data_IF_288423608010
#
_entry.id   IF_288423608010
#
_cell.length_a   1.000
_cell.length_b   1.000
_cell.length_c   1.000
_cell.angle_alpha   90.00
_cell.angle_beta   90.00
_cell.angle_gamma   90.00
#
_symmetry.space_group_name_H-M   'P 1'
#
loop_
_entity.id
_entity.type
_entity.pdbx_description
1 polymer ?
#
# COMPACT_ATOMS: atom_id res chain seq x y z
N UNK A 1 -3.72 19.66 -11.51
CA UNK A 1 -4.52 18.64 -11.11
C UNK A 1 -4.77 19.22 -9.58
N UNK A 2 -6.30 19.04 -9.13
CA UNK A 2 -6.07 19.63 -7.87
C UNK A 2 -5.28 18.55 -6.81
N UNK A 3 -4.59 18.64 -6.00
CA UNK A 3 -3.97 17.67 -4.87
C UNK A 3 -4.71 16.96 -4.72
N UNK A 4 -4.26 15.55 -4.98
CA UNK A 4 -5.11 14.41 -4.35
C UNK A 4 -5.41 14.82 -2.71
N UNK A 5 -6.10 14.20 -1.86
CA UNK A 5 -6.14 14.23 -0.43
C UNK A 5 -5.22 12.82 -0.23
N UNK A 6 -4.49 13.51 1.07
CA UNK A 6 -3.75 12.70 1.70
C UNK A 6 -4.36 11.66 2.74
N UNK A 7 -4.06 9.76 2.16
CA UNK A 7 -4.18 9.07 2.82
C UNK A 7 -3.00 8.40 4.02
N UNK A 8 -4.08 8.08 4.96
CA UNK A 8 -3.19 7.24 5.80
C UNK A 8 -3.73 6.00 6.01
N UNK A 9 -2.59 4.92 5.58
CA UNK A 9 -3.17 3.47 5.95
C UNK A 9 -2.54 2.65 6.37
N UNK A 10 -2.63 2.16 7.56
CA UNK A 10 -1.96 1.74 8.77
C UNK A 10 -1.89 0.05 8.17
N UNK A 11 -0.46 -0.44 7.74
CA UNK A 11 -0.27 -2.14 7.60
C UNK A 11 -0.50 -2.72 9.06
N UNK A 12 -1.52 -3.40 9.09
CA UNK A 12 -1.95 -4.38 9.59
C UNK A 12 -0.85 -5.78 9.99
N UNK A 13 0.26 -5.32 9.12
CA UNK A 13 1.32 -6.85 9.43
C UNK A 13 1.76 -6.76 11.18
N UNK A 14 1.91 -5.44 11.79
CA UNK A 14 2.22 -4.42 12.73
C UNK A 14 0.95 -4.31 13.32
N UNK A 15 -0.23 -5.12 13.96
CA UNK A 15 -1.28 -5.33 14.54
C UNK A 15 -1.35 -6.32 15.70
N UNK A 16 -1.86 -6.51 16.00
CA UNK A 16 -2.00 -7.35 17.13
C UNK A 16 -3.41 -8.76 16.87
N UNK A 17 -2.93 -9.77 15.64
CA UNK A 17 -3.50 -10.58 15.14
C UNK A 17 -4.62 -11.44 15.51
N UNK A 18 -4.72 -11.53 17.07
CA UNK A 18 -5.56 -12.06 18.45
C UNK A 18 -6.26 -11.25 18.09
N UNK A 19 -6.58 -9.85 18.07
CA UNK A 19 -7.96 -9.08 17.69
C UNK A 19 -7.60 -8.08 16.53
N UNK A 20 -7.56 -8.72 15.45
CA UNK A 20 -6.98 -7.99 14.30
C UNK A 20 -8.51 -7.17 14.15
N UNK A 21 -9.51 -7.63 14.34
CA UNK A 21 -10.75 -6.90 13.96
C UNK A 21 -10.95 -5.29 14.79
N UNK A 22 -10.71 -5.63 15.75
CA UNK A 22 -10.70 -4.37 17.17
C UNK A 22 -9.40 -3.26 17.18
N UNK A 23 -8.27 -3.97 16.37
CA UNK A 23 -7.25 -3.06 16.35
C UNK A 23 -7.34 -2.62 14.81
N UNK A 24 -7.68 -2.81 13.85
CA UNK A 24 -8.75 -2.26 12.51
C UNK A 24 -9.27 -1.08 13.03
N UNK A 25 -10.74 -1.38 13.56
CA UNK A 25 -11.70 -0.62 13.90
C UNK A 25 -10.53 0.41 14.59
N UNK A 26 -10.15 0.13 15.48
CA UNK A 26 -9.48 1.12 16.49
C UNK A 26 -8.73 2.24 15.92
N UNK A 27 -7.98 2.04 14.51
CA UNK A 27 -7.36 3.26 13.82
C UNK A 27 -8.40 3.88 12.89
N UNK A 28 -9.14 2.99 12.14
CA UNK A 28 -9.56 4.12 11.60
C UNK A 28 -10.76 5.05 12.28
N UNK A 29 -11.05 4.13 13.43
CA UNK A 29 -11.66 5.28 14.55
C UNK A 29 -10.93 6.32 14.93
N UNK A 30 -9.25 6.35 14.85
CA UNK A 30 -8.47 6.88 15.47
C UNK A 30 -8.21 8.13 14.19
N UNK A 31 -8.63 8.10 12.99
CA UNK A 31 -8.60 8.86 11.94
C UNK A 31 -8.00 8.16 10.88
N UNK A 32 -7.42 6.90 10.51
CA UNK A 32 -6.77 6.68 8.86
C UNK A 32 -7.84 6.41 8.24
N UNK A 33 -7.68 6.40 7.29
CA UNK A 33 -8.35 6.08 5.60
C UNK A 33 -8.38 4.59 5.43
N UNK A 34 -7.41 3.81 5.32
CA UNK A 34 -7.31 2.59 4.68
C UNK A 34 -6.97 1.72 5.46
N UNK A 35 -6.93 0.32 5.27
CA UNK A 35 -6.14 -0.51 5.80
C UNK A 35 -5.24 -1.14 4.75
N UNK A 36 -3.55 -1.37 5.32
CA UNK A 36 -2.78 -1.67 4.24
C UNK A 36 -2.74 -3.18 4.47
N UNK A 37 -2.99 -4.35 3.38
CA UNK A 37 -2.97 -5.31 3.81
C UNK A 37 -1.47 -6.59 2.82
N UNK A 38 -0.38 -6.55 3.64
CA UNK A 38 0.73 -7.19 3.20
C UNK A 38 0.34 -8.55 3.31
N UNK A 39 0.72 -9.09 2.00
CA UNK A 39 0.32 -10.67 1.70
C UNK A 39 1.94 -11.28 1.18
N UNK A 40 2.47 -11.87 2.14
CA UNK A 40 3.92 -12.65 1.56
C UNK A 40 3.15 -14.48 1.46
N UNK A 41 4.05 -15.25 0.61
CA UNK A 41 3.98 -16.50 0.46
C UNK A 41 5.30 -17.36 0.48
N UNK A 42 6.13 -16.52 1.51
CA UNK A 42 7.38 -17.11 1.13
C UNK A 42 8.07 -18.04 -0.11
N UNK A 43 8.20 -16.87 -1.23
CA UNK A 43 8.32 -17.15 -2.57
C UNK A 43 8.96 -15.89 -3.11
N UNK A 44 8.19 -14.99 -3.34
CA UNK A 44 8.16 -13.44 -3.73
C UNK A 44 9.52 -13.30 -2.70
N UNK A 45 9.02 -12.79 -1.34
CA UNK A 45 9.83 -12.54 -0.23
C UNK A 45 9.99 -13.67 0.95
N UNK A 46 11.01 -14.09 2.06
CA UNK A 46 11.29 -14.68 2.84
C UNK A 46 10.35 -14.36 3.68
N UNK A 47 9.03 -14.66 3.37
CA UNK A 47 8.65 -14.52 4.81
C UNK A 47 7.14 -15.12 4.33
N UNK A 48 5.97 -15.21 5.56
CA UNK A 48 5.10 -16.19 4.90
C UNK A 48 4.03 -15.03 6.08
N UNK A 49 3.10 -14.41 5.49
CA UNK A 49 1.83 -13.76 5.83
C UNK A 49 0.36 -14.40 6.03
N UNK A 50 -0.22 -13.62 5.54
CA UNK A 50 -1.85 -13.82 5.48
C UNK A 50 -2.97 -13.80 4.29
N UNK A 51 -3.76 -14.96 4.33
CA UNK A 51 -4.47 -15.03 2.87
C UNK A 51 -6.08 -14.38 2.89
N UNK A 52 -6.25 -14.36 1.51
CA UNK A 52 -7.93 -13.94 1.54
C UNK A 52 -8.92 -14.08 2.94
N UNK A 53 -8.44 -15.35 3.48
CA UNK A 53 -10.05 -15.60 4.41
C UNK A 53 -9.49 -14.41 5.57
N UNK A 54 -8.35 -13.80 5.75
CA UNK A 54 -8.38 -12.92 6.55
C UNK A 54 -8.76 -11.42 6.33
N UNK A 55 -8.89 -11.44 5.20
CA UNK A 55 -9.32 -10.29 4.28
C UNK A 55 -11.52 -10.28 4.61
N UNK A 56 -11.50 -11.50 4.09
CA UNK A 56 -13.18 -11.52 4.05
C UNK A 56 -13.30 -11.51 5.91
N UNK A 57 -12.37 -12.24 6.39
CA UNK A 57 -13.37 -12.01 7.54
C UNK A 57 -13.28 -10.65 8.47
N UNK A 58 -12.28 -9.49 8.28
CA UNK A 58 -12.57 -7.95 8.38
C UNK A 58 -13.38 -7.16 8.02
N UNK A 59 -13.93 -8.10 6.19
CA UNK A 59 -15.08 -7.70 5.71
C UNK A 59 -16.69 -7.61 6.38
N UNK A 60 -16.55 -9.41 7.24
CA UNK A 60 -17.37 -10.06 8.02
C UNK A 60 -17.69 -9.06 9.56
N UNK A 61 -16.55 -9.05 9.98
CA UNK A 61 -16.22 -7.67 11.28
C UNK A 61 -16.73 -6.71 10.99
N UNK A 62 -17.35 -6.18 10.11
CA UNK A 62 -17.38 -4.87 9.81
C UNK A 62 -17.09 -3.47 8.90
N UNK A 63 -15.42 -4.20 8.52
CA UNK A 63 -14.68 -3.35 8.36
C UNK A 63 -14.69 -2.62 6.68
N UNK A 64 -15.69 -1.32 6.74
CA UNK A 64 -16.28 -0.94 5.27
C UNK A 64 -15.03 0.18 4.58
N UNK A 65 -14.10 0.20 5.27
CA UNK A 65 -12.98 1.09 5.28
C UNK A 65 -12.16 0.51 3.58
N UNK A 66 -11.92 1.36 2.64
CA UNK A 66 -10.89 0.60 2.13
C UNK A 66 -9.80 0.00 2.42
N UNK A 67 -9.69 -1.66 1.75
CA UNK A 67 -8.20 -2.30 1.96
C UNK A 67 -7.79 -2.75 0.52
N UNK A 68 -6.12 -2.08 0.99
CA UNK A 68 -5.76 -1.88 0.37
C UNK A 68 -4.63 -3.22 0.22
N UNK A 69 -4.89 -4.41 -0.64
CA UNK A 69 -4.09 -5.48 -0.34
C UNK A 69 -2.67 -5.16 -1.62
N UNK A 70 -1.89 -5.68 -0.94
CA UNK A 70 -0.23 -5.82 -1.62
C UNK A 70 0.46 -6.73 -1.56
N UNK A 71 0.46 -7.62 -2.83
CA UNK A 71 0.46 -8.70 -3.42
C UNK A 71 2.21 -8.99 -3.25
N UNK A 72 3.11 -9.35 -2.53
CA UNK A 72 4.28 -9.63 -2.34
C UNK A 72 4.49 -11.07 -2.48
N UNK A 73 4.13 -11.79 -3.70
CA UNK A 73 3.60 -13.21 -4.11
C UNK A 73 4.02 -13.91 -5.77
N UNK A 74 4.60 -14.86 -6.15
CA UNK A 74 4.44 -15.40 -6.67
C UNK A 74 3.96 -17.18 -7.74
N UNK A 75 3.45 -17.35 -8.35
CA UNK A 75 2.25 -16.50 -9.11
C UNK A 75 1.49 -15.28 -8.58
N UNK A 76 1.11 -14.77 -9.00
CA UNK A 76 0.12 -13.70 -8.75
C UNK A 76 -1.48 -14.18 -8.97
N UNK A 77 -1.79 -14.18 -10.08
CA UNK A 77 -2.70 -14.33 -10.79
C UNK A 77 -3.94 -15.14 -10.20
N UNK A 78 -3.56 -15.93 -9.01
CA UNK A 78 -4.61 -16.62 -8.17
C UNK A 78 -4.84 -16.04 -7.33
N UNK A 79 -4.15 -15.27 -6.63
CA UNK A 79 -4.61 -14.30 -5.58
C UNK A 79 -5.19 -13.28 -5.81
N UNK A 80 -5.12 -12.29 -6.62
CA UNK A 80 -5.62 -11.74 -7.78
C UNK A 80 -7.19 -11.50 -7.45
N UNK A 81 -7.52 -12.91 -8.06
CA UNK A 81 -9.40 -13.32 -7.68
C UNK A 81 -9.65 -13.68 -6.25
N UNK A 82 -8.55 -14.42 -5.63
CA UNK A 82 -9.55 -14.21 -3.83
C UNK A 82 -9.50 -13.50 -3.42
N UNK A 83 -8.44 -12.36 -3.31
CA UNK A 83 -8.65 -11.10 -3.00
C UNK A 83 -9.58 -10.32 -3.28
N UNK A 84 -10.08 -10.56 -4.66
CA UNK A 84 -11.09 -9.50 -5.05
C UNK A 84 -12.61 -10.01 -4.65
N UNK A 85 -12.58 -11.63 -4.23
CA UNK A 85 -13.71 -12.32 -3.65
C UNK A 85 -13.77 -11.98 -1.95
N UNK A 86 -12.60 -11.53 -1.82
CA UNK A 86 -12.79 -11.62 -0.11
C UNK A 86 -13.20 -10.06 0.13
N UNK A 87 -12.94 -9.31 -0.70
CA UNK A 87 -13.60 -7.98 -0.54
C UNK A 87 -12.18 -6.62 -0.95
N UNK A 88 -10.90 -6.92 -1.14
CA UNK A 88 -9.99 -5.94 -1.72
C UNK A 88 -10.92 -5.01 -2.61
N UNK A 89 -10.24 -3.42 -2.02
CA UNK A 89 -10.81 -2.22 -2.73
C UNK A 89 -9.42 -1.83 -3.72
N UNK A 90 -8.56 -2.23 -3.53
CA UNK A 90 -6.93 -2.08 -3.93
C UNK A 90 -6.30 -3.42 -4.20
N UNK A 91 -5.62 -3.96 -5.60
CA UNK A 91 -4.76 -4.79 -5.22
C UNK A 91 -3.73 -4.43 -6.36
N UNK A 92 -2.26 -4.36 -5.40
CA UNK A 92 -1.13 -4.32 -6.34
C UNK A 92 0.04 -5.07 -6.04
N UNK A 93 0.75 -5.22 -6.73
CA UNK A 93 1.51 -6.48 -7.48
C UNK A 93 3.13 -5.87 -7.73
N UNK A 94 3.78 -6.68 -7.43
CA UNK A 94 5.15 -6.23 -8.08
C UNK A 94 5.66 -7.02 -9.24
N UNK A 95 5.86 -6.19 -10.47
CA UNK A 95 5.77 -6.34 -12.05
C UNK A 95 6.35 -7.85 -12.05
N UNK A 96 7.74 -7.83 -11.20
CA UNK A 96 8.46 -9.50 -11.50
C UNK A 96 8.31 -10.76 -10.59
N UNK A 97 6.90 -10.13 -10.58
CA UNK A 97 6.24 -11.54 -9.78
C UNK A 97 5.00 -11.82 -10.82
N UNK A 98 4.76 -11.10 -12.25
CA UNK A 98 3.97 -11.60 -13.27
C UNK A 98 5.10 -11.69 -14.21
N UNK A 99 4.44 -13.40 -15.39
CA UNK A 99 5.17 -13.35 -16.14
C UNK A 99 4.13 -12.41 -17.60
N UNK A 100 3.33 -11.99 -17.27
CA UNK A 100 2.40 -11.21 -18.03
C UNK A 100 1.72 -9.84 -17.45
N UNK A 101 2.29 -8.86 -16.64
CA UNK A 101 1.94 -8.17 -16.11
C UNK A 101 0.44 -7.01 -16.97
N UNK A 102 0.68 -6.90 -17.94
CA UNK A 102 -0.56 -6.43 -18.45
C UNK A 102 -1.93 -7.07 -18.23
N UNK A 103 -1.85 -8.44 -18.63
CA UNK A 103 -2.81 -9.55 -18.24
C UNK A 103 -3.47 -9.26 -16.77
N UNK A 104 -2.33 -9.15 -15.89
CA UNK A 104 -2.64 -9.28 -14.40
C UNK A 104 -3.42 -7.90 -13.63
N UNK A 105 -2.72 -6.84 -14.63
CA UNK A 105 -3.67 -5.56 -14.59
C UNK A 105 -5.49 -5.91 -14.76
N UNK A 106 -5.49 -6.15 -15.92
CA UNK A 106 -6.52 -6.70 -16.77
C UNK A 106 -7.69 -7.30 -15.75
N UNK A 107 -6.66 -8.43 -15.60
CA UNK A 107 -7.23 -9.44 -13.99
C UNK A 107 -7.80 -8.67 -12.98
N UNK A 108 -7.07 -7.72 -12.78
CA UNK A 108 -7.69 -6.73 -11.27
C UNK A 108 -9.03 -6.13 -11.58
N UNK A 109 -8.61 -5.43 -12.70
CA UNK A 109 -9.86 -4.48 -13.51
C UNK A 109 -11.07 -5.42 -13.66
N UNK A 110 -10.84 -6.97 -13.72
CA UNK A 110 -12.01 -7.66 -14.49
C UNK A 110 -13.26 -8.00 -12.88
N UNK A 111 -12.29 -8.37 -11.91
CA UNK A 111 -12.72 -8.15 -10.40
C UNK A 111 -13.44 -7.06 -9.75
N UNK A 112 -13.32 -5.99 -10.52
CA UNK A 112 -13.51 -4.63 -10.12
C UNK A 112 -13.01 -4.07 -9.31
N UNK A 113 -11.72 -4.51 -9.03
CA UNK A 113 -10.45 -3.53 -8.01
C UNK A 113 -9.83 -2.55 -9.01
N UNK A 114 -9.51 -1.53 -8.15
CA UNK A 114 -8.50 -0.73 -8.65
C UNK A 114 -7.19 -1.47 -8.56
N UNK A 115 -6.58 -0.91 -9.41
CA UNK A 115 -5.07 -1.58 -9.68
C UNK A 115 -4.06 -0.68 -9.62
N UNK A 116 -3.08 -1.87 -9.11
CA UNK A 116 -1.82 -0.88 -9.06
C UNK A 116 -0.50 -1.96 -9.41
N UNK A 117 0.96 -1.11 -9.54
CA UNK A 117 2.10 -1.80 -9.79
C UNK A 117 3.18 -1.54 -8.37
N UNK A 118 3.75 -2.66 -8.14
CA UNK A 118 4.47 -2.14 -6.98
C UNK A 118 6.04 -1.74 -7.30
N UNK A 119 6.66 -1.07 -7.02
CA UNK A 119 8.26 -1.20 -7.61
C UNK A 119 9.64 -1.04 -6.38
N UNK A 120 10.17 -1.98 -6.30
CA UNK A 120 11.29 -2.57 -5.22
C UNK A 120 11.80 -0.93 -5.04
N UNK A 121 12.68 -0.67 -3.98
CA UNK A 121 13.62 0.43 -4.44
C UNK A 121 14.74 0.81 -5.72
N UNK A 122 15.34 -0.78 -5.95
CA UNK A 122 16.01 -0.67 -7.45
C UNK A 122 15.45 -0.96 -8.61
N UNK A 123 14.10 -1.01 -8.31
CA UNK A 123 13.14 -1.06 -9.17
C UNK A 123 12.71 -0.20 -10.30
N UNK A 124 13.26 -0.32 -11.89
CA UNK A 124 13.01 1.04 -12.57
C UNK A 124 11.59 1.62 -12.73
N UNK A 125 11.29 3.05 -12.89
CA UNK A 125 10.45 3.53 -13.10
C UNK A 125 9.85 3.12 -14.72
N UNK A 126 10.79 2.75 -15.34
CA UNK A 126 10.68 2.44 -17.03
C UNK A 126 9.30 1.22 -16.97
N UNK A 127 9.33 0.11 -15.81
CA UNK A 127 8.44 -0.80 -16.43
C UNK A 127 6.61 -0.07 -16.23
N UNK A 128 6.57 1.28 -15.95
CA UNK A 128 5.22 1.83 -16.02
C UNK A 128 4.66 2.12 -17.18
N UNK A 129 5.67 2.75 -18.07
CA UNK A 129 5.78 3.11 -19.27
C UNK A 129 4.41 2.48 -20.80
N UNK A 130 4.70 1.42 -20.49
CA UNK A 130 3.22 0.78 -21.31
C UNK A 130 1.87 0.25 -20.56
N UNK A 131 2.05 0.57 -18.91
CA UNK A 131 0.78 0.62 -17.96
C UNK A 131 0.07 1.47 -17.46
N UNK A 132 0.44 3.06 -18.09
CA UNK A 132 -0.18 4.30 -17.02
C UNK A 132 -1.74 4.26 -17.47
N UNK A 133 -2.19 3.94 -18.34
CA UNK A 133 -4.19 3.57 -18.77
C UNK A 133 -4.67 2.82 -18.35
N UNK A 134 -4.21 1.76 -17.47
CA UNK A 134 -4.68 1.00 -16.26
C UNK A 134 -4.42 0.88 -15.02
N UNK A 135 -2.97 1.57 -14.30
CA UNK A 135 -2.99 1.65 -12.88
C UNK A 135 -4.54 3.20 -12.52
N UNK A 136 -4.96 2.79 -11.58
CA UNK A 136 -5.41 3.68 -10.26
C UNK A 136 -4.14 4.23 -9.27
N UNK A 137 -3.05 3.37 -8.98
CA UNK A 137 -1.84 3.37 -8.01
C UNK A 137 -1.00 2.99 -8.79
N UNK A 138 0.45 3.64 -7.91
CA UNK A 138 1.86 3.56 -8.41
C UNK A 138 2.56 3.10 -6.64
N UNK A 139 2.35 2.23 -5.86
CA UNK A 139 2.97 2.03 -4.43
C UNK A 139 4.67 1.89 -5.16
N UNK A 140 5.16 2.76 -4.29
CA UNK A 140 7.38 2.45 -4.12
C UNK A 140 7.45 1.81 -2.52
N UNK A 141 8.12 0.74 -2.79
CA UNK A 141 8.68 -0.01 -1.47
C UNK A 141 9.79 1.47 -1.04
N UNK A 142 9.81 1.91 -0.03
CA UNK A 142 11.18 2.48 0.58
C UNK A 142 11.84 1.63 1.48
N UNK A 143 11.57 0.30 1.80
CA UNK A 143 12.30 -0.10 2.36
C UNK A 143 12.60 -1.78 1.22
N UNK A 144 13.13 -3.08 1.74
CA UNK A 144 13.13 -4.39 1.00
C UNK A 144 12.25 -4.96 1.12
N UNK A 145 11.13 -5.12 0.62
CA UNK A 145 10.05 -6.10 0.53
C UNK A 145 10.10 -7.38 1.79
N UNK A 146 9.20 -7.27 2.39
CA UNK A 146 9.27 -9.19 3.44
C UNK A 146 8.89 -8.67 4.88
N UNK A 147 9.56 -7.68 5.88
CA UNK A 147 9.51 -7.47 7.18
C UNK A 147 9.33 -6.51 7.44
N UNK A 148 8.42 -5.72 8.68
CA UNK A 148 8.02 -4.78 8.85
C UNK A 148 9.46 -4.31 9.81
N UNK A 149 8.96 -2.79 9.93
CA UNK A 149 10.18 -2.02 11.31
C UNK A 149 11.38 -2.04 10.73
N UNK A 150 11.47 -1.94 9.22
CA UNK A 150 13.00 -1.42 8.20
C UNK A 150 13.37 0.08 8.76
N UNK A 151 14.40 0.27 8.51
CA UNK A 151 14.65 1.85 7.76
C UNK A 151 14.50 2.19 6.79
N UNK A 152 13.85 3.71 6.52
CA UNK A 152 13.20 4.36 5.41
C UNK A 152 14.64 4.49 4.55
N UNK A 153 14.80 3.87 3.22
CA UNK A 153 15.73 4.19 1.84
C UNK A 153 15.62 5.85 1.85
N UNK A 154 16.54 6.61 2.29
CA UNK A 154 16.77 8.33 1.61
C UNK A 154 16.39 8.00 0.25
N UNK A 155 17.17 7.24 -0.79
CA UNK A 155 17.27 7.49 -2.16
C UNK A 155 16.13 7.57 -2.93
N UNK A 156 14.61 6.55 -2.29
CA UNK A 156 13.91 6.44 -2.91
C UNK A 156 13.25 7.85 -2.50
N UNK A 157 13.41 8.91 -2.17
CA UNK A 157 13.06 10.22 -2.12
C UNK A 157 12.93 11.24 -3.24
N UNK A 158 13.67 10.67 -4.22
CA UNK A 158 14.43 11.09 -5.86
C UNK A 158 13.69 10.75 -6.34
N UNK A 159 12.92 9.17 -6.01
CA UNK A 159 12.42 8.40 -7.19
C UNK A 159 10.74 8.93 -6.91
N UNK A 160 10.29 9.54 -5.98
CA UNK A 160 9.27 9.60 -5.77
C UNK A 160 8.52 10.95 -6.05
N UNK A 161 9.49 12.02 -6.14
CA UNK A 161 9.82 12.97 -6.74
C UNK A 161 9.51 13.04 -8.39
N UNK A 162 10.03 11.98 -8.96
CA UNK A 162 10.30 11.56 -10.28
C UNK A 162 9.24 11.06 -10.83
N UNK A 163 8.55 10.12 -9.73
CA UNK A 163 7.40 9.51 -10.48
C UNK A 163 6.25 10.59 -10.24
N UNK A 164 6.15 11.47 -9.41
CA UNK A 164 5.02 12.63 -8.91
C UNK A 164 5.20 13.62 -10.36
N UNK A 165 6.28 13.66 -10.67
CA UNK A 165 6.20 14.59 -11.76
C UNK A 165 6.00 14.29 -13.08
N UNK A 166 5.99 12.87 -13.20
CA UNK A 166 5.80 11.65 -14.53
C UNK A 166 4.34 12.27 -14.74
N UNK A 167 3.80 11.59 -13.34
CA UNK A 167 1.98 11.24 -13.44
C UNK A 167 1.40 12.76 -13.22
N UNK A 168 2.17 13.94 -12.68
CA UNK A 168 1.11 14.85 -13.08
C UNK A 168 1.64 15.68 -14.74
N UNK A 169 2.76 15.56 -15.56
CA UNK A 169 3.09 15.81 -16.98
C UNK A 169 2.05 14.85 -17.80
N UNK A 170 1.50 13.90 -16.99
CA UNK A 170 1.15 13.18 -18.26
C UNK A 170 -0.62 13.03 -17.98
N UNK A 171 -0.95 13.97 -16.69
CA UNK A 171 -2.24 14.50 -16.55
C UNK A 171 -3.34 13.46 -15.71
N UNK A 172 -2.76 12.40 -15.24
CA UNK A 172 -2.91 11.14 -14.85
C UNK A 172 -3.34 10.91 -13.09
N UNK A 173 -4.66 10.58 -13.41
CA UNK A 173 -4.86 10.39 -11.77
C UNK A 173 -5.19 9.02 -10.94
N UNK A 174 -3.77 8.65 -10.85
CA UNK A 174 -2.72 7.68 -10.17
C UNK A 174 -2.19 8.77 -8.84
N UNK A 175 -2.66 7.47 -7.85
CA UNK A 175 -2.40 7.99 -6.44
C UNK A 175 -0.48 7.14 -5.89
N UNK A 176 0.41 7.93 -5.63
CA UNK A 176 1.36 7.91 -5.62
C UNK A 176 1.80 7.26 -3.98
N UNK A 177 1.96 5.89 -3.37
CA UNK A 177 1.89 5.32 -2.22
C UNK A 177 3.17 5.47 -2.02
N UNK A 178 3.70 4.79 -0.71
CA UNK A 178 4.87 4.79 0.21
C UNK A 178 4.68 3.89 1.10
N UNK A 179 5.33 2.70 0.96
CA UNK A 179 5.60 1.78 2.01
C UNK A 179 6.88 1.48 2.37
N UNK A 180 7.07 1.34 3.82
CA UNK A 180 8.23 0.67 4.26
C UNK A 180 8.55 2.19 5.55
N UNK A 181 9.24 1.97 6.67
CA UNK A 181 9.52 2.89 7.66
C UNK A 181 9.14 4.54 7.26
N UNK A 182 7.77 4.28 6.90
CA UNK A 182 7.31 6.15 7.24
C UNK A 182 6.55 6.09 8.84
N UNK A 183 7.08 7.01 9.05
CA UNK A 183 6.78 7.74 10.56
C UNK A 183 6.61 9.15 11.04
N UNK A 184 6.51 9.53 11.87
CA UNK A 184 6.26 11.30 11.94
C UNK A 184 7.43 11.91 11.81
N UNK A 185 8.55 11.45 12.28
CA UNK A 185 10.21 12.49 11.72
C UNK A 185 9.98 12.57 10.21
N UNK A 186 9.74 11.73 9.05
CA UNK A 186 9.33 11.31 7.77
C UNK A 186 8.28 11.75 7.14
N UNK A 187 7.41 11.38 7.53
CA UNK A 187 6.18 11.60 6.44
C UNK A 187 6.32 12.56 5.92
N UNK A 188 6.12 14.01 6.38
CA UNK A 188 6.64 15.43 5.40
C UNK A 188 7.09 15.96 4.87
N UNK A 189 8.51 14.82 4.77
CA UNK A 189 9.47 14.96 3.67
C UNK A 189 9.11 14.14 2.35
N UNK A 190 8.45 12.81 2.95
CA UNK A 190 7.70 12.40 1.75
C UNK A 190 6.74 12.88 0.97
N UNK A 191 5.84 13.53 1.58
CA UNK A 191 4.89 14.00 1.36
C UNK A 191 4.83 15.37 0.34
N UNK A 192 6.17 16.32 0.69
CA UNK A 192 7.17 16.61 0.02
C UNK A 192 7.15 16.46 -1.51
N UNK A 193 8.15 15.30 -1.30
CA UNK A 193 8.26 14.63 -2.33
C UNK A 193 7.37 13.98 -3.34
N UNK A 194 6.00 14.07 -3.28
CA UNK A 194 5.13 13.97 -3.52
C UNK A 194 4.10 12.50 -3.64
N UNK A 195 4.32 11.96 -2.65
CA UNK A 195 3.22 10.89 -2.26
C UNK A 195 1.93 11.56 -1.57
N UNK A 196 0.86 11.02 -2.13
CA UNK A 196 -0.09 11.13 -1.45
C UNK A 196 -0.78 10.09 -0.51
N UNK A 197 -0.36 9.14 -0.50
CA UNK A 197 -0.92 7.84 0.10
C UNK A 197 0.64 7.30 0.85
N UNK A 198 0.04 6.65 2.38
CA UNK A 198 1.16 6.50 3.50
C UNK A 198 1.28 5.29 4.34
N UNK A 199 1.69 4.34 3.73
CA UNK A 199 1.32 2.97 4.68
C UNK A 199 2.29 3.36 5.79
N UNK A 200 2.07 2.95 6.90
CA UNK A 200 2.47 2.96 8.16
C UNK A 200 2.19 1.84 9.56
N UNK A 201 3.27 1.03 9.53
CA UNK A 201 2.65 0.29 10.10
C UNK A 201 3.28 0.09 11.59
N UNK A 202 4.75 -0.08 12.51
CA UNK A 202 5.00 -0.43 13.43
C UNK A 202 5.16 1.10 14.13
N UNK A 203 4.48 1.95 13.29
CA UNK A 203 5.09 3.79 13.98
C UNK A 203 3.67 4.01 14.33
N UNK A 204 2.59 3.32 14.14
CA UNK A 204 0.92 3.33 14.53
C UNK A 204 0.69 2.35 15.77
N UNK A 205 0.62 0.65 14.86
CA UNK A 205 0.68 -0.30 15.78
C UNK A 205 1.60 -0.28 17.69
N UNK A 206 2.61 0.26 16.96
CA UNK A 206 3.46 -0.25 18.15
C UNK A 206 3.18 1.41 19.53
N UNK A 207 2.51 2.04 19.44
CA UNK A 207 1.89 2.83 20.09
C UNK A 207 0.33 2.49 21.03
N UNK A 208 0.80 2.95 22.24
CA UNK A 208 -0.50 2.62 23.01
C UNK A 208 -1.15 3.97 23.03
N UNK A 209 -1.86 4.72 21.90
CA UNK A 209 -2.31 5.54 21.78
C UNK A 209 -2.41 5.76 20.12
N UNK A 210 -3.26 5.55 19.27
CA UNK A 210 -3.41 5.29 18.01
C UNK A 210 -4.29 6.74 17.73
N UNK A 211 -4.74 6.90 18.06
CA UNK A 211 -5.69 9.00 18.31
C UNK A 211 -4.48 10.08 18.08
N UNK A 212 -3.58 9.90 18.77
CA UNK A 212 -2.47 10.95 19.20
C UNK A 212 -1.57 10.44 18.01
N UNK A 213 -0.92 9.64 17.54
CA UNK A 213 0.07 9.22 16.77
C UNK A 213 -0.43 9.29 15.80
N UNK A 214 -2.13 9.13 15.38
CA UNK A 214 -2.74 9.45 13.93
C UNK A 214 -2.44 10.76 13.79
N UNK A 215 -3.13 11.69 14.74
CA UNK A 215 -3.47 12.92 14.15
C UNK A 215 -2.29 13.79 14.43
N UNK A 216 -0.91 13.82 14.94
CA UNK A 216 0.31 13.93 14.69
C UNK A 216 0.95 13.91 13.00
N UNK A 217 0.83 12.44 13.01
CA UNK A 217 0.84 12.56 11.45
C UNK A 217 -0.37 13.12 10.53
N UNK A 218 -1.50 13.56 10.78
CA UNK A 218 -2.20 14.15 10.64
C UNK A 218 -1.49 15.64 10.09
N UNK A 219 -1.11 16.36 11.15
CA UNK A 219 -0.79 17.52 11.20
C UNK A 219 0.45 17.69 10.42
N UNK A 220 1.63 16.95 10.14
CA UNK A 220 2.46 16.59 9.63
C UNK A 220 2.51 16.86 7.81
N UNK A 221 1.37 16.58 7.93
CA UNK A 221 0.95 16.35 6.30
C UNK A 221 -0.02 17.79 5.46
N UNK A 222 -0.75 18.37 6.38
CA UNK A 222 -1.28 19.56 6.34
C UNK A 222 -0.11 20.81 6.17
#
# INVERSE_FOLDING_TARGET
>A
MAKQENILAPSILSADFARLGEEVNAVLTAGADWVHFDVMDNHYVPNLTIGPMVCSALRDYGVNAPIDVHLMVKPVDSLIEDFAKAGATYITFHPEASDHVDRSLQLVKKYGCKTGLVLNPATSLSLLENCWDKLDMVLLMSVNPGFAGQSFIPSVLDKISTLRRSIDHKKLNIRLEVDGGIKLDNIAEVSKAGADTFVSGSAIFGEKNYREVISKMRQSLN
#
